data_IF_023707205550
#
_entry.id   IF_023707205550
#
_cell.length_a   1.000
_cell.length_b   1.000
_cell.length_c   1.000
_cell.angle_alpha   90.00
_cell.angle_beta   90.00
_cell.angle_gamma   90.00
#
_symmetry.space_group_name_H-M   'P 1'
#
loop_
_entity.id
_entity.type
_entity.pdbx_description
1 polymer ?
#
# COMPACT_ATOMS: atom_id res chain seq x y z
N UNK A 1 6.53 -9.86 -14.87
CA UNK A 1 5.33 -9.50 -14.66
C UNK A 1 5.18 -8.04 -14.44
N UNK A 2 6.09 -7.13 -13.50
CA UNK A 2 5.81 -5.58 -13.68
C UNK A 2 6.99 -4.98 -14.17
N UNK A 3 7.76 -5.54 -15.67
CA UNK A 3 8.40 -4.98 -16.44
C UNK A 3 7.80 -3.68 -16.97
N UNK A 4 6.26 -3.48 -17.43
CA UNK A 4 6.13 -2.18 -18.02
C UNK A 4 6.29 -1.17 -17.31
N UNK A 5 5.79 -1.65 -16.05
CA UNK A 5 5.25 -0.41 -14.42
C UNK A 5 6.83 0.03 -14.51
N UNK A 6 7.74 -0.70 -14.03
CA UNK A 6 9.03 -0.50 -13.77
C UNK A 6 9.31 0.28 -14.30
N UNK A 7 9.82 0.36 -15.91
CA UNK A 7 10.13 1.26 -16.74
C UNK A 7 9.50 2.82 -16.86
N UNK A 8 8.23 2.83 -16.51
CA UNK A 8 7.38 3.49 -16.65
C UNK A 8 7.91 4.71 -15.50
N UNK A 9 8.19 4.13 -13.96
CA UNK A 9 8.46 4.90 -13.00
C UNK A 9 9.52 5.28 -13.01
N UNK A 10 10.86 4.09 -13.49
CA UNK A 10 11.79 4.74 -13.80
C UNK A 10 11.79 6.27 -14.82
N UNK A 11 11.38 6.07 -15.86
CA UNK A 11 11.49 7.73 -16.56
C UNK A 11 11.04 8.67 -16.05
N UNK A 12 10.52 8.56 -14.58
CA UNK A 12 9.29 9.52 -14.24
C UNK A 12 9.96 9.65 -12.59
N UNK A 13 10.67 9.10 -11.82
CA UNK A 13 11.64 9.34 -10.80
C UNK A 13 12.06 10.44 -10.86
N UNK A 14 12.78 11.72 -10.41
CA UNK A 14 13.35 12.62 -10.50
C UNK A 14 13.78 12.98 -9.55
N UNK A 15 15.34 12.93 -9.11
CA UNK A 15 16.03 13.77 -7.87
C UNK A 15 15.54 12.95 -6.58
N UNK A 16 14.91 11.43 -7.04
CA UNK A 16 14.96 10.42 -5.91
C UNK A 16 15.36 8.77 -6.26
N UNK A 17 15.57 8.25 -5.00
CA UNK A 17 16.27 7.23 -6.14
C UNK A 17 14.59 6.24 -6.04
N UNK A 18 15.26 5.04 -6.91
CA UNK A 18 14.36 4.49 -7.81
C UNK A 18 13.72 3.56 -6.87
N UNK A 19 12.43 3.47 -5.99
CA UNK A 19 11.36 2.60 -5.61
C UNK A 19 11.38 1.50 -5.92
N UNK A 20 11.75 -0.08 -5.06
CA UNK A 20 11.29 -1.49 -5.48
C UNK A 20 9.98 -1.61 -5.35
N UNK A 21 9.28 -1.52 -6.44
CA UNK A 21 7.84 -1.81 -6.59
C UNK A 21 7.43 -3.87 -6.18
N UNK A 22 7.07 -4.28 -5.76
CA UNK A 22 6.71 -5.26 -5.50
C UNK A 22 4.98 -5.79 -5.22
N UNK A 23 4.77 -6.80 -5.46
CA UNK A 23 3.30 -7.30 -5.28
C UNK A 23 3.20 -7.30 -4.05
N UNK A 24 1.17 -6.59 -3.86
CA UNK A 24 0.89 -7.16 -2.63
C UNK A 24 0.88 -8.15 -1.91
N UNK A 25 1.62 -8.21 -0.57
CA UNK A 25 1.30 -9.78 -0.08
C UNK A 25 0.42 -10.51 0.14
N UNK A 26 -1.05 -9.38 0.00
CA UNK A 26 -2.59 -10.00 0.57
C UNK A 26 -3.50 -10.31 -0.77
N UNK A 27 -2.82 -9.61 -1.64
CA UNK A 27 -2.87 -9.27 -3.17
C UNK A 27 -5.05 -8.77 -3.21
N UNK A 28 -5.27 -8.41 -3.57
CA UNK A 28 -6.72 -7.91 -3.73
C UNK A 28 -7.40 -7.92 -2.54
N UNK A 29 -7.12 -9.37 -1.61
CA UNK A 29 -7.92 -8.97 -0.16
C UNK A 29 -7.35 -7.62 0.97
N UNK A 30 -5.91 -7.46 0.64
CA UNK A 30 -5.38 -6.41 1.04
C UNK A 30 -6.04 -5.10 1.63
N UNK A 31 -7.08 -5.20 1.02
CA UNK A 31 -7.64 -3.81 1.13
C UNK A 31 -9.25 -4.05 2.20
N UNK A 32 -10.01 -5.07 1.98
CA UNK A 32 -10.63 -5.82 3.06
C UNK A 32 -10.30 -5.87 4.71
N UNK A 33 -8.85 -6.64 4.88
CA UNK A 33 -8.30 -6.40 5.74
C UNK A 33 -7.54 -5.42 6.50
N UNK A 34 -7.13 -4.15 5.79
CA UNK A 34 -7.18 -3.43 6.16
C UNK A 34 -8.35 -2.00 6.78
N UNK A 35 -9.22 -2.40 6.30
CA UNK A 35 -10.24 -1.82 6.45
C UNK A 35 -11.35 -2.25 7.83
N UNK A 36 -11.21 -3.77 7.81
CA UNK A 36 -11.67 -4.33 9.05
C UNK A 36 -10.85 -3.53 10.39
N UNK A 37 -9.25 -3.49 10.44
CA UNK A 37 -8.52 -3.42 11.42
C UNK A 37 -8.52 -1.93 11.54
N UNK A 38 -8.92 -0.91 10.37
CA UNK A 38 -8.75 0.28 10.08
C UNK A 38 -10.36 0.88 11.78
N UNK A 39 -11.57 -0.09 11.08
CA UNK A 39 -12.65 0.07 12.00
C UNK A 39 -12.57 -0.55 13.37
N UNK A 40 -11.75 -1.40 13.96
CA UNK A 40 -11.24 -2.00 15.25
C UNK A 40 -10.28 -0.62 15.73
N UNK A 41 -9.56 0.35 15.31
CA UNK A 41 -8.63 0.96 15.74
C UNK A 41 -9.24 2.47 15.82
N UNK A 42 -10.93 2.65 15.07
CA UNK A 42 -11.30 3.91 16.44
C UNK A 42 -12.54 3.37 16.98
N UNK A 43 -13.16 1.76 17.15
CA UNK A 43 -13.96 1.73 17.98
C UNK A 43 -12.87 1.40 19.57
N UNK A 44 -11.59 1.29 19.30
CA UNK A 44 -10.20 1.12 20.48
C UNK A 44 -10.48 2.75 20.66
N UNK A 45 -10.11 3.77 20.41
CA UNK A 45 -10.03 5.10 19.92
C UNK A 45 -11.37 5.83 20.88
N UNK A 46 -12.69 5.31 20.84
CA UNK A 46 -13.79 5.64 20.78
C UNK A 46 -13.90 5.24 22.13
N UNK A 47 -14.04 4.19 22.80
CA UNK A 47 -13.67 3.14 24.00
C UNK A 47 -12.85 4.27 24.93
N UNK A 48 -11.96 4.79 24.84
CA UNK A 48 -10.62 5.57 25.41
C UNK A 48 -10.82 6.75 25.69
N UNK A 49 -11.73 7.32 25.18
CA UNK A 49 -11.88 9.18 25.01
C UNK A 49 -13.26 8.95 26.41
#
# INVERSE_FOLDING_TARGET
>A
MFTPLRAAVAERVTFQALPEIVPAALGDTAGCLGAGLLAWDLLATEVSA
#
